data_IF_883847659725
#
_entry.id   IF_883847659725
#
_cell.length_a   1.000
_cell.length_b   1.000
_cell.length_c   1.000
_cell.angle_alpha   90.00
_cell.angle_beta   90.00
_cell.angle_gamma   90.00
#
_symmetry.space_group_name_H-M   'P 1'
#
loop_
_entity.id
_entity.type
_entity.pdbx_description
1 polymer ?
#
# COMPACT_ATOMS: atom_id res chain seq x y z
N UNK A 1 22.92 -16.30 -9.28
CA UNK A 1 21.73 -17.35 -9.24
C UNK A 1 22.52 -17.90 -7.99
N UNK A 2 21.04 -18.54 -6.60
CA UNK A 2 21.55 -18.79 -5.44
C UNK A 2 22.26 -20.32 -5.39
N UNK A 3 22.96 -20.40 -4.58
CA UNK A 3 23.85 -21.29 -4.05
C UNK A 3 22.39 -22.55 -4.11
N UNK A 4 23.18 -23.85 -5.11
CA UNK A 4 22.79 -25.18 -5.62
C UNK A 4 21.76 -25.85 -4.19
N UNK A 5 22.83 -26.08 -3.20
CA UNK A 5 22.24 -26.53 -1.78
C UNK A 5 21.38 -26.15 -1.54
N UNK A 6 21.20 -24.37 -1.53
CA UNK A 6 20.45 -23.88 -0.55
C UNK A 6 19.12 -23.91 -1.43
N UNK A 7 19.07 -23.84 -2.71
CA UNK A 7 18.02 -24.14 -3.72
C UNK A 7 17.41 -25.77 -3.26
N UNK A 8 18.10 -27.08 -3.36
CA UNK A 8 17.23 -27.81 -3.23
C UNK A 8 16.86 -27.72 -1.56
N UNK A 9 17.31 -27.84 -0.56
CA UNK A 9 16.78 -27.05 0.58
C UNK A 9 15.44 -26.37 0.60
N UNK A 10 15.35 -25.28 -0.21
CA UNK A 10 14.11 -24.18 -0.77
C UNK A 10 13.04 -25.04 -1.30
N UNK A 11 13.28 -26.25 -2.14
CA UNK A 11 12.91 -26.82 -3.45
C UNK A 11 11.92 -27.90 -2.29
N UNK A 12 12.56 -28.68 -1.26
CA UNK A 12 12.11 -29.66 -0.55
C UNK A 12 11.36 -29.33 0.85
N UNK A 13 11.81 -27.99 0.94
CA UNK A 13 10.59 -27.72 2.24
C UNK A 13 9.27 -26.99 1.36
N UNK A 14 9.56 -26.27 0.06
CA UNK A 14 8.21 -26.14 -1.07
C UNK A 14 7.06 -27.31 -0.99
N UNK A 15 7.90 -28.50 -1.36
CA UNK A 15 7.17 -29.82 -1.44
C UNK A 15 6.41 -30.24 -0.49
N UNK A 16 6.83 -30.10 0.42
CA UNK A 16 6.11 -30.69 1.77
C UNK A 16 5.25 -29.48 2.57
N UNK A 17 5.04 -28.27 2.14
CA UNK A 17 4.30 -27.45 2.73
C UNK A 17 2.79 -27.58 1.88
N UNK A 18 1.75 -27.25 3.14
CA UNK A 18 0.70 -27.52 3.12
C UNK A 18 -0.12 -26.16 2.69
N UNK A 19 0.29 -24.59 3.52
CA UNK A 19 -0.38 -24.06 2.88
C UNK A 19 0.74 -23.13 2.93
N UNK A 20 1.28 -22.84 1.58
CA UNK A 20 2.11 -22.27 1.22
C UNK A 20 1.88 -21.06 0.90
N UNK A 21 2.56 -19.84 0.84
CA UNK A 21 2.36 -18.39 0.12
C UNK A 21 3.90 -17.92 -0.44
N UNK A 22 3.14 -16.76 -1.25
CA UNK A 22 4.29 -16.14 -2.09
C UNK A 22 3.85 -14.65 -1.36
N UNK A 23 5.22 -13.85 -1.36
CA UNK A 23 5.40 -12.43 -0.76
C UNK A 23 6.04 -11.59 -2.13
N UNK A 24 5.40 -11.06 -2.86
CA UNK A 24 5.49 -10.46 -4.29
C UNK A 24 6.45 -9.03 -3.10
N UNK A 25 7.28 -8.59 -3.57
CA UNK A 25 8.27 -7.46 -3.33
C UNK A 25 8.66 -6.78 -4.31
N UNK A 26 9.44 -5.26 -4.62
CA UNK A 26 9.75 -4.46 -5.63
C UNK A 26 10.39 -5.16 -6.43
N UNK A 27 11.45 -6.57 -5.78
CA UNK A 27 12.19 -7.07 -6.31
C UNK A 27 11.79 -7.67 -7.64
N UNK A 28 10.73 -8.11 -7.65
CA UNK A 28 9.59 -8.84 -8.90
C UNK A 28 9.73 -8.13 -9.98
N UNK A 29 9.28 -6.47 -9.55
CA UNK A 29 9.10 -5.54 -10.57
C UNK A 29 10.75 -5.10 -11.00
N UNK A 30 11.72 -4.67 -10.21
CA UNK A 30 13.20 -4.72 -10.50
C UNK A 30 13.84 -5.40 -11.45
N UNK A 31 13.41 -7.04 -11.14
CA UNK A 31 14.39 -7.78 -11.92
C UNK A 31 13.37 -8.20 -13.52
N UNK A 32 12.20 -8.02 -13.81
CA UNK A 32 10.84 -8.02 -14.53
C UNK A 32 10.77 -9.46 -14.44
N UNK A 33 10.40 -9.84 -13.49
CA UNK A 33 10.13 -11.48 -13.39
C UNK A 33 8.33 -11.66 -13.09
N UNK A 34 7.81 -10.89 -13.48
CA UNK A 34 6.40 -10.82 -13.50
C UNK A 34 5.99 -12.06 -14.70
N UNK A 35 6.43 -12.38 -15.16
CA UNK A 35 5.81 -13.21 -16.06
C UNK A 35 6.18 -15.00 -15.40
N UNK A 36 7.12 -15.22 -15.07
CA UNK A 36 7.80 -16.34 -14.30
C UNK A 36 7.49 -16.38 -12.71
N UNK A 37 7.01 -15.33 -12.03
CA UNK A 37 6.20 -15.49 -10.99
C UNK A 37 4.42 -15.70 -11.26
N UNK A 38 3.95 -15.26 -12.48
CA UNK A 38 2.50 -16.08 -12.77
C UNK A 38 2.70 -17.05 -13.21
N UNK A 39 4.05 -17.70 -14.05
CA UNK A 39 4.38 -18.99 -14.43
C UNK A 39 4.21 -20.09 -13.17
N UNK A 40 4.90 -19.36 -12.00
CA UNK A 40 5.13 -20.39 -10.86
C UNK A 40 3.64 -20.44 -9.96
N UNK A 41 2.81 -19.05 -10.13
CA UNK A 41 1.63 -19.28 -9.45
C UNK A 41 0.64 -20.35 -9.61
N UNK A 42 0.60 -20.07 -11.52
CA UNK A 42 -0.24 -20.93 -12.55
C UNK A 42 -0.34 -22.34 -12.14
N UNK A 43 1.35 -22.87 -12.01
CA UNK A 43 1.64 -24.28 -12.18
C UNK A 43 2.03 -25.22 -10.75
N UNK A 44 1.83 -24.18 -9.28
CA UNK A 44 1.64 -24.84 -8.38
C UNK A 44 0.39 -24.15 -7.80
N UNK A 45 0.18 -23.70 -7.90
CA UNK A 45 -1.33 -23.33 -7.20
C UNK A 45 -0.89 -22.38 -5.97
N UNK A 46 0.74 -21.97 -5.47
CA UNK A 46 0.80 -21.23 -4.61
C UNK A 46 0.15 -19.86 -4.51
N UNK A 47 -0.51 -19.34 -4.24
CA UNK A 47 -1.34 -17.71 -3.78
C UNK A 47 -0.11 -16.63 -3.69
N UNK A 48 -0.12 -15.40 -4.12
CA UNK A 48 0.55 -14.47 -4.28
C UNK A 48 0.07 -13.47 -3.07
N UNK A 49 0.90 -12.42 -2.56
CA UNK A 49 0.09 -11.62 -1.54
C UNK A 49 1.98 -10.50 -2.49
N UNK A 50 1.04 -9.15 -2.16
CA UNK A 50 1.20 -7.94 -2.67
C UNK A 50 2.30 -7.16 -1.33
N UNK A 51 3.40 -6.71 -1.38
CA UNK A 51 3.96 -5.76 -0.85
C UNK A 51 3.38 -4.24 -1.54
N UNK A 52 3.84 -2.87 -0.89
CA UNK A 52 3.85 -1.93 -1.25
C UNK A 52 4.46 -1.64 -2.71
N UNK A 53 6.10 -2.12 -2.34
CA UNK A 53 6.67 -2.08 -3.54
C UNK A 53 6.81 -3.02 -4.84
N UNK A 54 5.54 -4.26 -4.54
CA UNK A 54 5.63 -5.21 -5.08
C UNK A 54 3.79 -5.15 -5.86
N UNK A 55 3.15 -4.18 -5.25
CA UNK A 55 1.66 -3.76 -5.90
C UNK A 55 1.99 -3.96 -7.58
N UNK A 56 0.93 -4.51 -8.40
CA UNK A 56 1.80 -5.20 -9.97
C UNK A 56 2.18 -6.07 -9.98
N UNK A 57 3.28 -6.99 -9.27
CA UNK A 57 3.52 -8.08 -10.03
C UNK A 57 2.97 -9.17 -10.60
N UNK A 58 1.42 -8.82 -10.45
CA UNK A 58 0.91 -10.16 -10.93
C UNK A 58 -0.87 -9.21 -11.15
N UNK A 59 -1.25 -9.65 -12.20
CA UNK A 59 -2.90 -9.01 -12.35
C UNK A 59 -3.65 -8.71 -11.49
N UNK A 60 -4.47 -7.75 -10.51
CA UNK A 60 -5.33 -7.70 -9.73
C UNK A 60 -6.06 -8.97 -10.16
N UNK A 61 -6.78 -9.66 -10.97
CA UNK A 61 -7.76 -10.26 -11.47
C UNK A 61 -7.31 -11.50 -11.45
N UNK A 62 -6.22 -11.98 -10.99
CA UNK A 62 -5.51 -13.25 -11.03
C UNK A 62 -6.11 -14.49 -9.99
N UNK A 63 -6.65 -15.28 -9.86
CA UNK A 63 -7.86 -15.91 -9.07
C UNK A 63 -7.14 -16.14 -7.84
N UNK A 64 -5.40 -16.08 -7.58
CA UNK A 64 -4.87 -16.48 -6.57
C UNK A 64 -3.75 -15.18 -6.26
N UNK A 65 -4.15 -14.20 -6.78
CA UNK A 65 -3.57 -12.44 -6.22
C UNK A 65 -4.68 -12.51 -5.22
N UNK A 66 -3.81 -12.58 -3.51
CA UNK A 66 -4.99 -12.02 -2.49
C UNK A 66 -4.32 -10.50 -2.23
N UNK A 67 -3.98 -9.79 -2.92
CA UNK A 67 -4.23 -8.62 -3.20
C UNK A 67 -3.03 -8.16 -1.95
N UNK A 68 -2.83 -6.91 -1.20
CA UNK A 68 -1.64 -6.10 -0.46
C UNK A 68 -1.88 -7.40 1.18
N UNK A 69 -0.39 -7.04 1.83
CA UNK A 69 -0.23 -7.78 3.21
C UNK A 69 -0.08 -7.01 4.03
N UNK A 70 -0.47 -7.18 5.02
CA UNK A 70 0.12 -6.48 6.80
C UNK A 70 -0.78 -5.43 6.73
N UNK A 71 -0.48 -4.68 8.20
CA UNK A 71 -1.23 -3.65 8.13
C UNK A 71 -2.29 -3.10 7.67
N UNK A 72 -1.82 -2.46 6.48
CA UNK A 72 -2.69 -2.01 5.12
C UNK A 72 -3.17 -3.24 3.92
N UNK A 73 -3.45 -4.65 4.37
CA UNK A 73 -3.27 -5.55 3.92
C UNK A 73 -5.52 -5.51 3.80
N UNK A 74 -5.14 -6.53 2.78
CA UNK A 74 -6.75 -7.07 2.61
C UNK A 74 -6.82 -8.72 3.73
N UNK A 75 -8.41 -8.49 3.44
CA UNK A 75 -8.45 -9.55 4.40
C UNK A 75 -8.02 -10.98 4.10
N UNK A 76 -7.72 -11.40 2.58
CA UNK A 76 -7.91 -12.55 2.49
C UNK A 76 -6.51 -13.13 2.41
N UNK A 77 -5.30 -12.12 2.19
CA UNK A 77 -4.00 -11.93 2.46
C UNK A 77 -3.45 -11.97 3.36
N UNK A 78 -3.95 -11.56 4.71
CA UNK A 78 -3.37 -11.49 6.01
C UNK A 78 -4.13 -13.06 6.78
N UNK A 79 -5.56 -13.35 6.40
CA UNK A 79 -6.09 -14.77 7.11
C UNK A 79 -5.13 -15.78 6.61
N UNK A 80 -4.69 -15.59 5.02
CA UNK A 80 -3.70 -16.94 4.46
C UNK A 80 -2.44 -16.50 5.38
N UNK A 81 -1.83 -15.45 5.79
CA UNK A 81 -0.46 -15.40 6.05
C UNK A 81 -0.39 -15.79 7.61
N UNK A 82 -1.49 -15.81 8.50
CA UNK A 82 -1.46 -15.89 9.65
C UNK A 82 -1.75 -17.53 9.99
N UNK A 83 -1.75 -18.07 8.86
CA UNK A 83 -2.25 -19.77 8.61
C UNK A 83 -1.19 -20.55 8.02
N UNK A 84 -0.25 -19.75 7.48
CA UNK A 84 0.85 -20.08 6.44
C UNK A 84 1.49 -21.07 7.02
N UNK A 85 2.39 -22.15 6.51
CA UNK A 85 3.31 -22.90 7.28
C UNK A 85 4.65 -22.66 6.25
N UNK A 86 4.30 -21.94 5.52
CA UNK A 86 5.68 -21.36 4.45
C UNK A 86 5.37 -20.17 3.87
N UNK A 87 6.49 -19.10 3.81
CA UNK A 87 6.49 -17.82 3.10
C UNK A 87 7.48 -17.97 2.50
N UNK A 88 7.17 -17.82 1.11
CA UNK A 88 8.61 -17.63 -0.22
C UNK A 88 8.33 -15.85 -0.02
N UNK A 89 9.57 -15.27 0.64
CA UNK A 89 9.64 -13.96 0.11
C UNK A 89 10.51 -13.50 -1.79
N UNK A 90 9.98 -13.14 -2.11
CA UNK A 90 10.76 -12.58 -3.55
C UNK A 90 11.01 -10.79 -3.41
N UNK A 91 12.34 -10.54 -3.16
CA UNK A 91 12.78 -9.56 -3.36
C UNK A 91 12.22 -8.92 -2.22
N UNK A 92 11.43 -9.10 -0.90
CA UNK A 92 11.08 -8.35 -0.03
C UNK A 92 11.92 -8.08 1.24
N UNK A 93 12.00 -6.61 1.65
CA UNK A 93 12.76 -6.52 3.30
C UNK A 93 11.99 -6.79 4.09
N UNK A 94 10.73 -7.35 4.47
CA UNK A 94 10.25 -7.23 5.80
C UNK A 94 9.99 -6.44 6.58
N UNK A 95 9.45 -5.31 5.63
CA UNK A 95 9.36 -4.12 6.62
C UNK A 95 8.29 -4.13 7.74
N UNK A 96 7.87 -3.29 8.36
CA UNK A 96 6.92 -3.21 9.63
C UNK A 96 5.31 -3.34 9.02
N UNK A 97 5.34 -2.50 8.57
CA UNK A 97 3.67 -2.41 7.27
C UNK A 97 3.55 -3.77 7.03
N UNK A 98 4.53 -4.47 6.21
CA UNK A 98 4.28 -5.90 5.81
C UNK A 98 3.77 -6.93 6.84
N UNK A 99 5.06 -7.22 7.66
CA UNK A 99 4.96 -7.83 8.50
C UNK A 99 3.60 -7.59 9.31
N UNK A 100 2.93 -6.24 9.75
CA UNK A 100 2.35 -6.37 10.51
C UNK A 100 3.01 -6.34 11.78
N UNK A 101 4.12 -5.77 12.01
CA UNK A 101 4.56 -5.43 13.12
C UNK A 101 5.05 -6.77 13.82
N UNK A 102 5.25 -7.65 12.96
CA UNK A 102 5.41 -9.12 13.12
C UNK A 102 4.51 -9.99 14.03
N UNK A 103 3.06 -9.96 12.99
CA UNK A 103 1.89 -10.22 13.44
C UNK A 103 1.68 -10.85 12.54
N UNK A 104 2.04 -10.84 11.56
CA UNK A 104 0.80 -11.52 10.04
C UNK A 104 0.99 -12.96 10.62
N UNK A 105 2.19 -13.28 10.61
CA UNK A 105 2.64 -15.20 10.55
C UNK A 105 2.41 -15.33 11.96
N UNK A 106 1.17 -16.13 12.34
CA UNK A 106 1.06 -16.95 13.57
C UNK A 106 0.93 -18.26 13.40
N UNK A 107 1.19 -18.99 12.94
CA UNK A 107 1.78 -20.58 12.92
C UNK A 107 2.74 -21.08 12.92
N UNK A 108 3.43 -21.56 14.28
CA UNK A 108 4.78 -21.32 15.50
C UNK A 108 5.72 -22.54 14.23
N UNK A 109 5.22 -22.96 13.54
CA UNK A 109 6.29 -23.81 12.77
C UNK A 109 6.22 -22.81 11.23
N UNK A 110 5.99 -21.90 11.03
CA UNK A 110 5.99 -21.14 9.80
C UNK A 110 7.61 -21.46 9.47
N UNK A 111 7.98 -21.41 8.07
CA UNK A 111 9.12 -21.22 7.48
C UNK A 111 9.41 -20.34 6.35
N UNK A 112 10.65 -19.91 6.22
CA UNK A 112 10.54 -18.89 5.26
C UNK A 112 11.61 -19.50 4.10
N UNK A 113 11.13 -19.07 2.73
CA UNK A 113 12.43 -19.03 1.83
C UNK A 113 12.71 -17.41 1.30
N UNK A 114 13.50 -16.98 1.35
CA UNK A 114 13.47 -15.57 0.79
C UNK A 114 14.61 -15.68 -0.36
N UNK A 115 14.34 -14.80 -1.62
CA UNK A 115 14.55 -14.88 -2.61
C UNK A 115 15.19 -13.58 -2.94
N UNK A 116 16.34 -12.78 -2.67
CA UNK A 116 16.69 -11.08 -2.82
C UNK A 116 18.29 -11.52 -2.85
N UNK A 117 18.45 -9.96 -3.77
CA UNK A 117 19.87 -9.56 -4.19
C UNK A 117 20.63 -9.26 -2.98
N UNK A 118 20.41 -8.76 -1.83
CA UNK A 118 20.69 -8.50 -0.68
C UNK A 118 20.91 -9.65 0.06
N UNK A 119 21.93 -9.92 0.48
CA UNK A 119 22.03 -11.30 1.74
C UNK A 119 21.44 -10.62 3.01
N UNK A 120 22.00 -9.58 3.76
CA UNK A 120 21.22 -9.02 5.11
C UNK A 120 19.26 -9.44 4.57
N UNK A 121 18.81 -8.95 3.57
CA UNK A 121 17.40 -9.29 3.55
C UNK A 121 17.38 -10.89 2.98
N UNK A 122 17.96 -11.72 2.54
CA UNK A 122 17.51 -12.98 2.36
C UNK A 122 17.50 -14.03 3.67
N UNK A 123 19.00 -13.20 4.24
CA UNK A 123 18.64 -13.93 5.57
C UNK A 123 17.65 -13.88 6.59
N UNK A 124 16.62 -12.56 6.33
CA UNK A 124 15.81 -12.30 7.41
C UNK A 124 14.63 -13.20 8.27
N UNK A 125 13.86 -13.70 9.25
CA UNK A 125 12.91 -14.31 9.38
C UNK A 125 13.37 -15.84 9.92
N UNK A 126 14.66 -16.01 9.70
CA UNK A 126 15.32 -17.20 9.87
C UNK A 126 15.22 -17.77 8.84
N UNK A 127 15.13 -17.54 7.40
CA UNK A 127 15.01 -18.12 6.00
C UNK A 127 16.37 -19.18 5.71
N UNK A 128 15.55 -19.97 4.58
CA UNK A 128 16.59 -20.73 3.71
C UNK A 128 16.80 -19.30 2.84
N UNK A 129 18.22 -18.28 2.64
CA UNK A 129 18.49 -17.67 1.90
C UNK A 129 18.45 -18.25 0.11
N UNK A 130 17.99 -17.14 -0.26
CA UNK A 130 18.09 -17.73 -1.87
C UNK A 130 18.43 -16.41 -2.35
N UNK A 131 20.25 -15.55 -2.23
CA UNK A 131 20.53 -14.78 -2.86
C UNK A 131 20.96 -15.04 -4.15
N UNK A 132 20.19 -14.25 -4.72
CA UNK A 132 20.21 -14.07 -6.23
C UNK A 132 18.89 -13.08 -6.74
N UNK A 133 19.65 -12.73 -8.18
CA UNK A 133 18.47 -12.25 -8.83
C UNK A 133 16.55 -13.17 -9.19
N UNK A 134 15.63 -12.27 -8.68
CA UNK A 134 14.29 -12.89 -8.91
C UNK A 134 14.04 -13.70 -9.93
N UNK A 135 14.02 -12.87 -11.25
CA UNK A 135 13.99 -13.92 -12.30
C UNK A 135 14.44 -15.04 -12.36
N UNK A 136 15.54 -15.17 -12.86
CA UNK A 136 16.44 -16.50 -12.44
C UNK A 136 16.15 -16.64 -11.49
N UNK A 137 16.49 -16.65 -10.32
CA UNK A 137 16.05 -17.87 -9.12
C UNK A 137 14.15 -18.26 -9.01
N UNK A 138 13.45 -18.01 -9.92
CA UNK A 138 11.83 -17.92 -10.15
C UNK A 138 11.85 -19.17 -11.23
N UNK A 139 12.77 -18.44 -12.18
CA UNK A 139 12.94 -19.56 -13.47
C UNK A 139 13.41 -21.15 -13.03
N UNK A 140 14.46 -21.03 -12.06
CA UNK A 140 14.92 -22.26 -11.17
C UNK A 140 13.79 -23.06 -10.18
N UNK A 141 13.39 -22.42 -9.31
CA UNK A 141 12.47 -22.96 -8.82
C UNK A 141 11.02 -23.69 -9.76
N UNK A 142 10.79 -23.35 -10.50
CA UNK A 142 9.81 -23.25 -11.79
C UNK A 142 10.08 -24.88 -12.54
N UNK A 143 11.54 -24.47 -12.75
CA UNK A 143 11.77 -26.05 -13.41
C UNK A 143 11.68 -27.33 -12.34
N UNK A 144 12.27 -26.81 -10.77
CA UNK A 144 12.22 -28.08 -9.64
C UNK A 144 11.05 -28.56 -9.73
N UNK A 145 9.77 -27.27 -9.75
CA UNK A 145 8.53 -27.67 -8.80
C UNK A 145 7.70 -28.54 -9.71
N UNK A 146 8.23 -29.07 -10.89
CA UNK A 146 7.02 -29.58 -11.96
C UNK A 146 6.29 -30.56 -11.46
N UNK A 147 5.21 -30.54 -11.61
CA UNK A 147 4.31 -31.65 -11.05
C UNK A 147 3.92 -31.16 -9.56
N UNK A 148 4.48 -30.68 -8.98
CA UNK A 148 4.14 -30.11 -7.53
C UNK A 148 2.53 -29.23 -7.63
N UNK A 149 1.55 -29.58 -7.10
CA UNK A 149 0.44 -28.64 -6.92
C UNK A 149 0.11 -28.65 -5.55
N UNK A 150 -0.65 -27.43 -4.86
CA UNK A 150 -0.95 -27.05 -3.81
C UNK A 150 -2.93 -27.78 -3.48
N UNK A 151 -3.27 -28.09 -2.49
CA UNK A 151 -4.20 -29.06 -2.82
C UNK A 151 -5.54 -28.18 -2.95
N UNK A 152 -6.33 -28.67 -3.67
CA UNK A 152 -7.56 -28.81 -4.14
C UNK A 152 -8.76 -27.89 -2.98
N UNK A 153 -8.87 -28.05 -1.76
CA UNK A 153 -9.12 -27.49 -0.73
C UNK A 153 -8.49 -26.16 -0.26
N UNK A 154 -7.30 -25.93 -0.20
CA UNK A 154 -6.62 -24.74 -0.21
C UNK A 154 -7.03 -24.04 -1.29
N UNK A 155 -7.00 -23.83 -2.58
CA UNK A 155 -6.86 -23.84 -3.82
C UNK A 155 -8.32 -22.98 -3.71
N UNK A 156 -9.41 -23.60 -2.84
CA UNK A 156 -10.86 -23.14 -3.48
C UNK A 156 -10.83 -22.03 -1.98
N UNK A 157 -10.29 -22.05 -0.95
CA UNK A 157 -10.27 -21.16 0.11
C UNK A 157 -9.82 -19.68 -0.10
N UNK A 158 -8.28 -20.20 -0.74
CA UNK A 158 -7.67 -18.73 -1.39
C UNK A 158 -8.63 -18.46 -2.68
N UNK A 159 -9.11 -18.52 -3.28
CA UNK A 159 -10.08 -18.26 -4.91
C UNK A 159 -11.48 -17.70 -3.89
N UNK A 160 -12.21 -18.20 -2.81
CA UNK A 160 -12.81 -17.82 -2.05
C UNK A 160 -12.50 -16.45 -1.62
N UNK A 161 -11.52 -15.84 -0.89
CA UNK A 161 -11.32 -14.99 -0.30
C UNK A 161 -10.73 -13.76 -1.22
N UNK A 162 -10.50 -14.34 -2.70
CA UNK A 162 -9.94 -13.42 -3.27
C UNK A 162 -11.50 -12.73 -4.05
N UNK A 163 -12.30 -13.34 -4.43
CA UNK A 163 -13.72 -12.84 -4.30
C UNK A 163 -14.15 -12.36 -3.54
N UNK A 164 -14.13 -12.91 -2.34
CA UNK A 164 -14.85 -12.02 -0.77
C UNK A 164 -14.28 -10.44 -1.48
N UNK A 165 -12.99 -10.89 -1.00
CA UNK A 165 -12.39 -9.31 -1.12
C UNK A 165 -12.57 -8.33 -2.58
N UNK A 166 -13.10 -9.02 -3.59
CA UNK A 166 -13.22 -7.90 -5.01
C UNK A 166 -14.76 -7.21 -4.77
N UNK A 167 -15.53 -8.19 -4.12
CA UNK A 167 -17.09 -7.49 -3.49
C UNK A 167 -16.93 -6.44 -2.93
N UNK A 168 -15.78 -6.86 -1.74
CA UNK A 168 -15.56 -5.94 -0.90
C UNK A 168 -15.02 -4.29 -1.58
N UNK A 169 -14.33 -4.52 -2.45
CA UNK A 169 -13.83 -3.63 -3.27
C UNK A 169 -14.25 -3.05 -4.04
N UNK A 170 -16.08 -3.54 -4.50
CA UNK A 170 -17.11 -2.71 -5.57
C UNK A 170 -17.77 -2.37 -4.54
N UNK A 171 -18.01 -2.42 -3.33
CA UNK A 171 -18.77 -1.72 -2.13
C UNK A 171 -18.24 -0.53 -1.89
N UNK A 172 -16.81 -0.46 -1.66
CA UNK A 172 -16.21 0.51 -1.34
C UNK A 172 -16.29 1.48 -1.99
N UNK A 173 -16.16 1.19 -3.40
CA UNK A 173 -15.82 1.96 -4.59
C UNK A 173 -17.50 2.85 -4.94
N UNK A 174 -18.46 2.31 -4.93
CA UNK A 174 -19.48 2.83 -4.94
C UNK A 174 -19.79 4.43 -4.19
N UNK A 175 -20.25 5.46 -4.74
CA UNK A 175 -20.29 6.83 -4.14
C UNK A 175 -21.65 6.27 -3.30
N UNK A 176 -21.86 6.83 -2.19
CA UNK A 176 -23.01 7.28 -0.92
C UNK A 176 -23.57 8.05 -1.51
N UNK A 177 -22.35 9.28 -0.93
CA UNK A 177 -22.63 10.53 -0.93
C UNK A 177 -22.53 11.32 -2.35
N UNK A 178 -23.15 11.55 -3.30
CA UNK A 178 -22.85 12.24 -4.81
C UNK A 178 -22.04 13.45 -4.38
N UNK A 179 -22.73 14.80 -3.85
CA UNK A 179 -22.21 15.76 -3.00
C UNK A 179 -20.93 15.78 -2.39
N UNK A 180 -20.59 14.74 -1.47
CA UNK A 180 -19.72 14.34 -0.52
C UNK A 180 -18.91 13.21 -0.43
N UNK A 181 -18.39 12.73 -1.02
CA UNK A 181 -17.69 11.90 -1.57
C UNK A 181 -16.34 11.68 -0.46
N UNK A 182 -15.92 10.28 -0.21
CA UNK A 182 -14.95 10.30 0.76
C UNK A 182 -13.66 9.36 -0.18
N UNK A 183 -12.82 9.48 0.14
CA UNK A 183 -11.21 9.08 -0.15
C UNK A 183 -11.20 8.10 -1.08
N UNK A 184 -11.81 7.19 -0.51
CA UNK A 184 -12.11 5.77 -1.02
C UNK A 184 -12.35 5.46 -2.36
N UNK A 185 -13.86 6.78 -2.15
CA UNK A 185 -15.00 6.63 -3.56
C UNK A 185 -13.94 7.72 -4.51
N UNK A 186 -12.99 8.54 -4.42
CA UNK A 186 -12.34 9.05 -5.56
C UNK A 186 -11.55 8.02 -6.06
N UNK A 187 -10.82 7.35 -4.85
CA UNK A 187 -10.06 6.28 -5.43
C UNK A 187 -10.41 5.32 -6.53
N UNK A 188 -11.59 5.12 -6.27
CA UNK A 188 -12.32 3.73 -7.36
C UNK A 188 -12.83 5.00 -8.23
N UNK A 189 -13.09 5.77 -8.02
CA UNK A 189 -13.58 6.54 -9.66
C UNK A 189 -12.46 7.01 -10.49
N UNK A 190 -11.51 7.08 -9.88
CA UNK A 190 -9.66 7.48 -10.21
C UNK A 190 -9.50 6.19 -11.26
N UNK A 191 -9.25 5.28 -10.39
CA UNK A 191 -9.06 3.52 -10.68
C UNK A 191 -10.07 3.15 -12.00
N UNK A 192 -11.13 3.35 -12.02
CA UNK A 192 -11.86 3.04 -12.87
C UNK A 192 -11.80 3.75 -14.43
N UNK A 193 -11.13 4.94 -14.62
CA UNK A 193 -11.12 6.29 -15.18
C UNK A 193 -9.54 6.43 -16.09
N UNK A 194 -8.35 5.37 -15.26
CA UNK A 194 -7.46 5.65 -15.49
C UNK A 194 -7.34 3.90 -16.96
N UNK A 195 -6.71 4.57 -18.15
CA UNK A 195 -5.93 3.00 -18.76
C UNK A 195 -5.01 2.41 -18.54
N UNK A 196 -5.01 1.20 -18.87
CA UNK A 196 -4.33 0.10 -18.53
C UNK A 196 -2.72 0.51 -18.30
N UNK A 197 -1.87 1.23 -19.15
CA UNK A 197 -0.87 2.18 -18.66
C UNK A 197 -0.91 3.40 -18.08
N UNK A 198 -1.51 3.78 -17.84
CA UNK A 198 -1.48 4.87 -16.54
C UNK A 198 -0.73 4.72 -15.55
N UNK A 199 -0.03 5.80 -15.23
CA UNK A 199 0.61 5.47 -13.51
C UNK A 199 0.00 6.01 -12.38
N UNK A 200 -0.12 5.53 -11.58
CA UNK A 200 -0.76 6.14 -10.05
C UNK A 200 0.80 6.27 -9.06
N UNK A 201 0.87 7.53 -9.17
CA UNK A 201 2.01 7.73 -7.86
C UNK A 201 1.46 8.35 -6.46
N UNK A 202 2.11 7.95 -5.00
CA UNK A 202 1.84 8.00 -3.97
C UNK A 202 2.96 8.28 -2.84
N UNK A 203 3.12 8.74 -1.86
CA UNK A 203 4.10 8.53 -1.02
C UNK A 203 3.27 8.51 0.41
N UNK A 204 2.76 9.34 1.25
CA UNK A 204 2.40 9.46 2.30
C UNK A 204 1.07 9.91 2.57
N UNK A 205 0.70 9.83 3.97
CA UNK A 205 -0.65 10.07 4.63
C UNK A 205 -1.41 8.88 4.13
N UNK A 206 -2.63 8.94 4.69
CA UNK A 206 -4.27 7.86 4.27
C UNK A 206 -4.14 7.50 3.33
N UNK A 207 -3.99 7.78 1.90
CA UNK A 207 -4.21 7.64 0.85
C UNK A 207 -3.22 5.98 0.77
N UNK A 208 -1.99 6.24 0.74
CA UNK A 208 -1.14 4.92 0.56
C UNK A 208 -1.81 3.71 1.16
N UNK A 209 -2.43 3.68 2.34
CA UNK A 209 -2.82 2.56 3.19
C UNK A 209 -4.35 2.14 2.16
N UNK A 210 -4.86 2.85 1.57
CA UNK A 210 -6.12 3.06 1.31
C UNK A 210 -5.94 2.39 -0.74
N UNK A 211 -4.39 3.12 -1.02
CA UNK A 211 -4.47 2.31 -2.50
C UNK A 211 -3.89 1.17 -2.67
N UNK A 212 -2.70 0.81 -1.08
CA UNK A 212 -2.71 -0.66 -1.19
C UNK A 212 -3.43 -1.61 -1.40
N UNK A 213 -4.59 -1.55 -0.23
CA UNK A 213 -5.72 -2.56 -0.45
C UNK A 213 -6.69 -2.56 -1.53
N UNK A 214 -6.99 -1.30 -1.98
CA UNK A 214 -7.93 -1.00 -3.16
C UNK A 214 -7.82 -1.22 -4.71
N UNK A 215 -6.39 -0.62 -4.44
CA UNK A 215 -6.00 -0.20 -6.46
C UNK A 215 -5.79 -1.25 -7.04
N UNK A 216 -6.83 -1.21 -7.93
CA UNK A 216 -6.53 -2.60 -8.88
C UNK A 216 -5.86 -2.15 -9.94
N UNK A 217 -4.72 -2.81 -9.64
CA UNK A 217 -3.59 -2.30 -10.42
C UNK A 217 -3.30 -3.57 -12.03
N UNK A 218 -3.69 -2.57 -13.03
CA UNK A 218 -3.98 -3.25 -14.54
C UNK A 218 -2.05 -3.83 -15.12
N UNK A 219 -1.30 -3.34 -14.86
CA UNK A 219 -0.10 -3.67 -15.27
C UNK A 219 1.08 -3.42 -14.29
N UNK A 220 2.40 -4.50 -14.48
CA UNK A 220 3.30 -3.86 -13.28
C UNK A 220 3.75 -2.99 -12.66
N UNK A 221 3.98 -1.55 -14.00
CA UNK A 221 4.63 -0.46 -13.82
C UNK A 221 3.53 0.51 -13.25
N UNK A 222 2.13 0.36 -13.03
CA UNK A 222 1.07 0.99 -13.18
C UNK A 222 1.29 1.54 -11.44
N UNK A 223 1.92 1.05 -10.62
CA UNK A 223 1.69 1.84 -9.50
C UNK A 223 3.21 2.00 -8.82
N UNK A 224 3.11 3.44 -8.60
CA UNK A 224 4.60 4.28 -7.71
C UNK A 224 4.70 4.28 -6.32
N UNK A 225 5.14 3.97 -5.19
CA UNK A 225 4.93 4.68 -4.34
C UNK A 225 6.31 4.63 -3.43
N UNK A 226 6.78 6.09 -2.88
CA UNK A 226 7.56 6.11 -2.14
C UNK A 226 7.49 5.44 -0.80
N UNK A 227 7.97 4.58 -0.72
CA UNK A 227 7.82 3.41 1.03
C UNK A 227 8.92 2.82 1.43
N UNK A 228 10.06 3.68 1.14
CA UNK A 228 11.62 3.69 2.20
C UNK A 228 11.06 3.76 3.89
N UNK A 229 10.63 5.27 3.46
CA UNK A 229 10.23 6.25 4.59
C UNK A 229 8.75 6.44 4.68
N UNK A 230 8.18 6.57 3.69
CA UNK A 230 6.83 7.35 4.03
C UNK A 230 7.31 8.81 3.71
N UNK A 231 7.91 9.41 2.62
CA UNK A 231 8.12 10.87 2.65
C UNK A 231 6.87 11.50 1.85
N UNK A 232 7.03 12.22 2.81
CA UNK A 232 5.67 13.50 2.85
C UNK A 232 6.55 14.42 1.67
N UNK A 233 5.46 14.87 0.58
CA UNK A 233 6.36 15.72 -0.17
C UNK A 233 7.22 15.15 -1.61
N UNK A 234 6.93 14.15 -1.55
CA UNK A 234 7.67 12.72 -2.53
C UNK A 234 7.02 12.93 -3.76
N UNK A 235 5.64 13.11 -3.48
CA UNK A 235 4.28 13.07 -4.67
C UNK A 235 3.93 12.86 -5.67
N UNK A 236 4.70 14.84 -5.60
CA UNK A 236 4.60 15.53 -7.09
C UNK A 236 6.53 15.48 -7.97
N UNK A 237 7.19 15.36 -7.13
CA UNK A 237 8.51 15.25 -7.63
C UNK A 237 8.68 13.67 -8.10
N UNK A 238 7.82 13.04 -7.68
CA UNK A 238 8.21 11.24 -7.90
C UNK A 238 7.42 11.29 -9.08
N UNK A 239 5.98 12.05 -9.15
CA UNK A 239 5.21 12.14 -10.07
C UNK A 239 5.89 12.77 -11.47
N UNK A 240 6.68 13.62 -11.11
CA UNK A 240 7.34 14.49 -12.28
C UNK A 240 8.53 12.96 -12.94
N UNK A 241 9.51 12.71 -12.17
CA UNK A 241 10.21 11.56 -12.24
C UNK A 241 10.09 10.89 -13.07
N UNK A 242 8.68 9.97 -12.70
CA UNK A 242 8.27 8.52 -13.54
C UNK A 242 7.85 9.61 -15.03
N UNK A 243 6.83 10.52 -14.99
CA UNK A 243 6.68 11.29 -16.62
C UNK A 243 7.90 11.40 -17.23
N UNK A 244 9.61 11.87 -17.08
CA UNK A 244 10.24 12.16 -17.33
C UNK A 244 11.24 10.64 -17.71
N UNK A 245 10.79 9.00 -17.32
CA UNK A 245 11.35 8.16 -17.30
C UNK A 245 10.40 7.23 -18.16
N UNK A 246 9.32 7.87 -18.59
CA UNK A 246 8.38 7.22 -19.94
C UNK A 246 7.01 8.49 -19.91
N UNK A 247 7.55 9.17 -21.10
CA UNK A 247 6.92 10.58 -21.70
C UNK A 247 5.51 9.96 -22.11
N UNK A 248 5.84 9.20 -22.07
CA UNK A 248 4.03 9.09 -23.24
C UNK A 248 3.02 7.93 -22.22
N UNK A 249 3.29 7.66 -20.86
CA UNK A 249 2.40 7.44 -19.91
C UNK A 249 2.12 8.91 -19.61
N UNK A 250 0.48 8.65 -19.11
CA UNK A 250 -0.61 9.23 -17.99
C UNK A 250 0.06 9.15 -16.68
N UNK A 251 0.43 10.25 -16.19
CA UNK A 251 0.57 9.74 -14.57
C UNK A 251 -0.04 10.64 -13.41
N UNK A 252 -0.40 9.98 -12.70
CA UNK A 252 -1.60 10.83 -12.18
C UNK A 252 -1.22 10.66 -10.72
N UNK A 253 -1.03 11.80 -9.93
CA UNK A 253 -0.10 11.66 -8.49
C UNK A 253 -1.53 11.68 -7.62
N UNK A 254 -1.51 11.48 -6.43
CA UNK A 254 -2.50 11.28 -5.41
C UNK A 254 -1.71 11.83 -4.32
N UNK A 255 -1.90 13.57 -3.63
CA UNK A 255 -1.45 13.87 -2.87
C UNK A 255 -2.47 14.90 -1.55
N UNK A 256 -2.28 14.37 -0.81
CA UNK A 256 -2.90 15.23 0.49
C UNK A 256 -2.61 16.30 1.17
N UNK A 257 -3.48 17.19 1.66
CA UNK A 257 -3.08 18.34 1.74
C UNK A 257 -1.72 18.78 2.68
N UNK A 258 -1.58 18.26 3.36
CA UNK A 258 -0.22 18.22 4.22
C UNK A 258 1.37 18.28 3.50
N UNK A 259 0.85 16.82 2.95
CA UNK A 259 1.90 15.91 2.14
C UNK A 259 2.26 17.14 0.68
N UNK A 260 1.31 17.96 0.22
CA UNK A 260 1.07 19.25 -0.60
C UNK A 260 2.22 20.26 -0.63
N UNK A 261 1.69 20.45 1.00
CA UNK A 261 2.56 21.82 1.38
C UNK A 261 4.01 21.70 1.97
N UNK A 262 3.99 20.25 2.11
CA UNK A 262 5.77 20.00 2.21
C UNK A 262 6.88 20.25 0.64
N UNK A 263 6.46 20.20 -0.14
CA UNK A 263 7.07 20.55 -1.55
C UNK A 263 6.17 20.91 -3.24
N UNK A 264 5.87 21.47 -2.69
CA UNK A 264 4.53 21.86 -4.04
C UNK A 264 5.20 22.40 -5.32
N UNK A 265 6.66 22.59 -4.59
CA UNK A 265 7.33 23.61 -5.98
C UNK A 265 7.54 22.91 -7.36
N UNK A 266 7.75 21.50 -7.19
CA UNK A 266 8.24 20.97 -8.63
C UNK A 266 6.85 21.01 -9.51
N UNK A 267 5.62 22.05 -9.42
CA UNK A 267 4.53 22.01 -10.10
C UNK A 267 5.52 23.10 -11.17
N UNK A 268 6.43 23.67 -10.86
CA UNK A 268 6.82 24.74 -11.68
C UNK A 268 7.97 23.81 -12.50
N UNK A 269 8.55 22.70 -12.02
CA UNK A 269 9.09 22.44 -12.39
C UNK A 269 8.82 21.59 -14.09
N UNK A 270 7.73 20.78 -13.30
CA UNK A 270 6.49 20.39 -14.68
C UNK A 270 6.25 21.17 -15.72
N UNK A 271 5.64 21.88 -15.47
CA UNK A 271 5.42 23.14 -16.02
C UNK A 271 6.67 23.71 -17.50
N UNK A 272 7.83 24.45 -16.62
CA UNK A 272 8.99 24.99 -16.99
C UNK A 272 9.71 23.64 -18.37
N UNK A 273 9.87 22.42 -17.59
CA UNK A 273 10.52 21.05 -18.14
C UNK A 273 9.10 20.51 -19.64
N UNK A 274 7.98 21.18 -19.86
CA UNK A 274 6.60 20.48 -20.20
C UNK A 274 6.36 19.34 -20.60
N UNK A 275 6.19 18.87 -18.71
CA UNK A 275 6.08 16.96 -18.49
C UNK A 275 4.53 17.64 -17.22
N UNK A 276 4.06 16.90 -18.32
CA UNK A 276 2.45 17.01 -17.80
C UNK A 276 1.90 15.93 -16.86
N UNK A 277 1.71 16.49 -15.55
CA UNK A 277 0.93 15.52 -14.33
C UNK A 277 0.00 15.85 -14.22
N UNK A 278 -1.00 15.19 -13.53
CA UNK A 278 -2.74 14.77 -13.23
C UNK A 278 -2.15 14.91 -11.86
N UNK A 279 -2.56 16.05 -10.83
CA UNK A 279 -2.66 15.80 -9.16
C UNK A 279 -3.25 15.86 -9.00
N UNK A 280 -3.97 14.36 -8.31
CA UNK A 280 -6.07 14.51 -7.63
C UNK A 280 -5.27 14.92 -6.02
N UNK A 281 -5.18 16.30 -5.64
CA UNK A 281 -5.26 17.03 -4.25
C UNK A 281 -6.30 17.06 -3.73
N UNK A 282 -5.98 16.23 -2.05
CA UNK A 282 -7.16 15.10 -1.59
C UNK A 282 -6.88 16.58 -0.61
N UNK A 283 -7.93 17.34 -0.04
CA UNK A 283 -7.95 18.16 1.12
C UNK A 283 -8.80 17.63 2.29
N UNK A 284 -8.16 17.07 3.36
CA UNK A 284 -8.83 16.89 4.64
C UNK A 284 -8.77 18.06 5.80
N UNK A 285 -7.73 19.12 5.54
CA UNK A 285 -7.34 19.83 6.47
C UNK A 285 -6.42 19.45 7.42
N UNK A 286 -5.69 18.86 6.93
CA UNK A 286 -4.47 18.78 8.53
C UNK A 286 -4.06 16.84 7.87
N UNK A 287 -2.83 16.50 8.72
CA UNK A 287 -2.44 14.76 9.16
C UNK A 287 -3.36 13.99 9.39
N UNK A 288 -4.48 13.66 8.21
CA UNK A 288 -5.24 13.04 9.09
C UNK A 288 -4.58 11.34 9.72
N UNK A 289 -3.92 11.08 8.99
CA UNK A 289 -3.30 9.61 9.32
C UNK A 289 -2.38 9.80 10.84
N UNK A 290 -1.72 10.87 10.79
CA UNK A 290 -1.70 11.08 12.21
C UNK A 290 -2.75 11.35 13.43
N UNK A 291 -3.56 12.02 12.76
CA UNK A 291 -4.80 12.07 13.80
C UNK A 291 -5.57 10.77 14.10
N UNK A 292 -5.29 10.23 13.55
CA UNK A 292 -6.15 8.59 13.35
C UNK A 292 -5.42 7.85 14.13
N UNK A 293 -3.71 7.91 14.16
CA UNK A 293 -3.06 7.18 14.71
C UNK A 293 -3.31 7.58 16.50
N UNK A 294 -3.25 8.64 16.45
CA UNK A 294 -3.58 9.66 17.97
C UNK A 294 -4.58 8.85 18.33
N UNK A 295 -5.86 9.02 17.73
CA UNK A 295 -7.02 9.43 18.53
C UNK A 295 -7.28 7.43 19.12
N UNK A 296 -6.72 6.59 17.91
CA UNK A 296 -6.37 4.78 17.86
C UNK A 296 -5.69 4.58 19.41
N UNK A 297 -5.06 5.23 19.60
CA UNK A 297 -3.88 5.02 21.01
C UNK A 297 -4.65 5.89 22.04
N UNK A 298 -5.63 6.70 22.06
CA UNK A 298 -6.38 7.36 23.11
C UNK A 298 -5.97 8.97 23.24
N UNK A 299 -5.47 9.35 22.30
CA UNK A 299 -4.87 10.63 22.24
C UNK A 299 -6.03 11.58 21.60
N UNK A 300 -5.76 13.10 21.66
CA UNK A 300 -6.76 13.68 20.98
C UNK A 300 -6.57 14.45 19.48
N UNK A 301 -5.65 13.84 18.86
CA UNK A 301 -5.38 14.40 17.39
C UNK A 301 -4.03 15.76 18.07
N UNK A 302 -3.71 16.11 18.74
CA UNK A 302 -3.32 17.51 19.38
C UNK A 302 -2.77 17.93 17.45
N UNK A 303 -2.39 19.38 17.10
CA UNK A 303 -1.90 20.00 16.06
C UNK A 303 -2.08 19.18 14.93
N UNK A 304 -2.66 17.90 14.78
CA UNK A 304 -3.75 17.53 13.93
C UNK A 304 -4.41 18.24 12.27
N UNK A 305 -4.68 19.06 12.96
CA UNK A 305 -5.86 19.94 11.85
C UNK A 305 -5.11 21.12 11.86
N UNK A 306 -4.90 22.27 10.44
CA UNK A 306 -5.06 23.32 10.62
C UNK A 306 -5.94 24.10 11.01
N UNK A 307 -6.01 24.66 12.65
CA UNK A 307 -6.81 25.22 13.12
C UNK A 307 -6.11 26.16 14.36
N UNK A 308 -6.58 27.28 14.08
CA UNK A 308 -6.03 28.37 14.93
C UNK A 308 -5.97 28.07 16.10
N UNK A 309 -4.95 28.60 17.21
CA UNK A 309 -4.82 28.26 18.50
C UNK A 309 -5.76 29.60 18.82
N UNK A 310 -6.57 28.44 20.31
CA UNK A 310 -7.83 29.14 20.97
C UNK A 310 -7.14 29.48 22.26
N UNK A 311 -6.85 31.17 22.31
CA UNK A 311 -6.54 31.23 23.24
C UNK A 311 -6.78 31.50 24.91
N UNK A 312 -8.00 30.87 25.15
CA UNK A 312 -8.52 30.23 26.32
C UNK A 312 -8.10 29.14 26.94
N UNK A 313 -7.98 28.46 25.89
CA UNK A 313 -7.57 26.52 26.42
C UNK A 313 -6.03 26.51 25.92
N UNK A 314 -5.51 27.15 24.97
CA UNK A 314 -4.21 27.32 24.99
C UNK A 314 -3.70 26.37 23.73
N UNK A 315 -5.13 25.03 23.51
CA UNK A 315 -5.29 23.73 22.11
C UNK A 315 -5.08 24.85 20.97
N UNK A 316 -5.28 23.89 19.84
CA UNK A 316 -5.16 23.91 18.36
C UNK A 316 -6.53 23.45 17.84
N UNK A 317 -7.87 24.27 18.90
CA UNK A 317 -9.04 24.23 18.88
C UNK A 317 -10.06 24.85 18.34
N UNK A 318 -9.19 26.25 17.34
CA UNK A 318 -10.06 27.20 16.88
C UNK A 318 -10.82 27.05 15.54
N UNK A 319 -10.85 27.96 15.01
CA UNK A 319 -11.55 27.93 13.82
C UNK A 319 -10.18 27.41 12.94
N UNK A 320 -10.47 26.89 11.72
CA UNK A 320 -9.99 26.33 10.88
C UNK A 320 -8.92 27.20 9.90
N UNK A 321 -8.12 27.24 9.73
CA UNK A 321 -7.27 28.34 9.00
C UNK A 321 -7.95 28.40 7.66
N UNK A 322 -7.89 29.92 7.03
CA UNK A 322 -8.38 29.61 5.64
C UNK A 322 -7.26 29.72 4.70
N UNK A 323 -6.83 28.28 4.18
CA UNK A 323 -5.73 27.51 3.63
C UNK A 323 -6.40 27.53 2.52
N UNK A 324 -5.71 28.15 1.54
CA UNK A 324 -6.16 28.12 -0.19
C UNK A 324 -5.01 26.88 -1.28
N UNK A 325 -5.40 25.96 -0.82
CA UNK A 325 -4.26 25.22 -1.60
C UNK A 325 -4.54 25.00 -3.55
N UNK A 326 -5.71 25.19 -3.39
CA UNK A 326 -6.18 25.59 -5.21
C UNK A 326 -5.51 26.44 -5.37
N UNK A 327 -6.02 27.86 -4.94
CA UNK A 327 -5.16 29.15 -5.47
C UNK A 327 -3.33 28.71 -5.37
N UNK A 328 -2.60 28.43 -4.19
CA UNK A 328 -1.36 28.08 -4.03
C UNK A 328 -1.00 27.51 -5.40
N UNK A 329 -1.42 26.06 -5.92
CA UNK A 329 -1.44 25.83 -7.04
C UNK A 329 -1.37 26.49 -8.63
N UNK A 330 -2.31 27.25 -8.50
CA UNK A 330 -2.64 27.74 -9.89
C UNK A 330 -1.78 29.23 -9.36
N UNK A 331 -0.90 29.56 -8.96
CA UNK A 331 -0.24 30.78 -8.52
C UNK A 331 1.22 30.22 -9.11
N UNK A 332 1.15 28.58 -9.03
CA UNK A 332 2.46 27.98 -9.12
C UNK A 332 2.65 27.26 -10.59
N UNK A 333 1.28 27.87 -11.40
CA UNK A 333 1.12 27.59 -13.06
C UNK A 333 0.38 26.47 -13.44
N UNK A 334 -0.63 25.79 -12.56
CA UNK A 334 -1.40 24.31 -12.89
C UNK A 334 -2.27 24.75 -13.50
N UNK A 335 -3.43 24.22 -14.28
CA UNK A 335 -4.52 24.36 -14.35
C UNK A 335 -5.16 23.63 -12.84
N UNK A 336 -6.23 24.40 -12.35
CA UNK A 336 -6.89 23.93 -11.17
C UNK A 336 -8.19 23.88 -12.02
N UNK A 337 -8.92 22.44 -11.07
CA UNK A 337 -10.32 22.17 -11.21
C UNK A 337 -10.71 21.76 -9.39
N UNK A 338 -11.60 22.31 -9.55
CA UNK A 338 -12.57 22.12 -8.42
C UNK A 338 -14.06 21.75 -8.26
N UNK A 339 -13.82 20.33 -8.13
CA UNK A 339 -15.25 19.69 -8.16
C UNK A 339 -16.01 19.61 -7.06
N UNK A 340 -17.68 19.62 -7.67
CA UNK A 340 -18.15 19.67 -6.03
C UNK A 340 -18.96 18.10 -6.60
N UNK A 341 -18.89 17.18 -5.74
CA UNK A 341 -19.29 15.71 -5.32
C UNK A 341 -18.61 15.22 -7.10
N UNK A 342 -18.87 13.65 -6.93
CA UNK A 342 -18.27 12.77 -7.94
C UNK A 342 -18.28 12.85 -9.42
N UNK A 343 -19.88 13.73 -9.87
CA UNK A 343 -19.68 13.85 -11.09
C UNK A 343 -19.21 14.77 -11.75
N UNK A 344 -18.86 15.62 -10.92
CA UNK A 344 -18.09 16.64 -11.33
C UNK A 344 -16.92 16.97 -11.60
N UNK A 345 -16.16 15.72 -10.38
CA UNK A 345 -14.90 14.96 -10.35
C UNK A 345 -14.49 14.19 -11.66
N UNK A 346 -14.93 13.39 -12.14
CA UNK A 346 -15.26 12.71 -13.21
C UNK A 346 -14.89 13.19 -14.09
N UNK A 347 -16.08 14.42 -14.82
CA UNK A 347 -15.56 15.37 -15.64
C UNK A 347 -14.10 16.24 -15.55
N UNK A 348 -13.94 16.60 -14.42
CA UNK A 348 -11.93 17.15 -14.35
C UNK A 348 -10.98 16.33 -14.68
N UNK A 349 -11.99 15.03 -14.61
CA UNK A 349 -10.62 13.95 -14.42
C UNK A 349 -10.47 14.12 -15.97
N UNK A 350 -11.65 13.78 -17.28
CA UNK A 350 -11.73 13.78 -18.49
C UNK A 350 -11.01 15.55 -18.76
N UNK A 351 -11.58 16.35 -18.57
CA UNK A 351 -10.44 17.84 -18.92
C UNK A 351 -8.97 17.94 -18.67
N UNK A 352 -8.49 17.01 -17.52
CA UNK A 352 -7.40 17.02 -17.19
C UNK A 352 -6.38 16.01 -18.22
N UNK A 353 -7.10 14.87 -18.55
CA UNK A 353 -6.23 14.32 -19.48
C UNK A 353 -6.33 14.93 -20.52
N UNK A 354 -6.90 15.78 -21.04
CA UNK A 354 -7.02 16.57 -22.56
C UNK A 354 -6.26 17.74 -22.22
N UNK A 355 -5.96 18.14 -21.47
CA UNK A 355 -4.60 19.58 -20.95
C UNK A 355 -3.32 19.44 -21.48
N UNK A 356 -2.61 20.09 -22.09
CA UNK A 356 -1.19 19.78 -22.27
C UNK A 356 -0.45 20.27 -21.06
N UNK A 357 -0.71 20.72 -20.20
CA UNK A 357 -0.34 21.22 -19.02
C UNK A 357 -0.38 20.38 -17.60
N UNK A 358 0.45 20.54 -16.68
CA UNK A 358 0.03 19.91 -14.86
C UNK A 358 -1.21 20.29 -14.81
N UNK A 359 -1.95 20.01 -14.21
CA UNK A 359 -3.27 20.13 -13.66
C UNK A 359 -3.66 19.36 -12.29
N UNK A 360 -3.92 20.05 -11.59
CA UNK A 360 -4.82 19.50 -10.51
C UNK A 360 -6.19 19.78 -10.25
N UNK A 361 -6.43 18.59 -9.65
CA UNK A 361 -8.00 18.22 -9.28
C UNK A 361 -8.36 18.35 -7.90
N UNK A 362 -8.50 19.56 -7.00
CA UNK A 362 -8.64 19.71 -5.96
C UNK A 362 -10.25 18.96 -5.62
N UNK A 363 -9.77 18.42 -4.20
CA UNK A 363 -11.33 17.50 -4.28
C UNK A 363 -11.38 18.37 -2.41
N UNK A 364 -12.28 18.21 -1.57
CA UNK A 364 -12.60 17.92 -0.49
C UNK A 364 -13.09 16.18 0.04
N UNK A 365 -12.88 16.10 0.75
CA UNK A 365 -13.52 14.79 1.90
C UNK A 365 -13.69 14.78 3.05
N UNK A 366 -14.68 13.83 3.54
CA UNK A 366 -14.81 13.93 4.76
C UNK A 366 -14.08 12.91 5.96
N UNK A 367 -13.21 13.74 6.99
CA UNK A 367 -12.24 13.29 7.34
C UNK A 367 -12.26 11.54 7.99
N UNK A 368 -13.75 11.50 8.66
CA UNK A 368 -13.60 10.61 9.67
C UNK A 368 -14.49 9.47 9.25
N UNK A 369 -14.35 9.11 7.26
CA UNK A 369 -15.38 7.84 6.96
C UNK A 369 -13.88 7.44 7.01
N UNK A 370 -14.23 6.05 7.53
CA UNK A 370 -13.12 5.08 7.86
C UNK A 370 -13.76 3.84 7.08
N UNK A 371 -12.62 3.10 6.46
CA UNK A 371 -12.76 1.87 6.01
C UNK A 371 -12.92 1.40 7.14
N UNK A 372 -14.22 0.82 7.84
CA UNK A 372 -14.11 0.08 8.77
C UNK A 372 -13.77 -1.71 8.53
N UNK A 373 -12.74 -2.33 9.63
CA UNK A 373 -13.29 -3.77 9.60
C UNK A 373 -11.76 -4.61 8.30
N UNK A 374 -11.24 -3.71 7.56
CA UNK A 374 -10.72 -4.55 7.00
C UNK A 374 -8.84 -5.21 7.64
N UNK A 375 -8.70 -4.42 8.89
CA UNK A 375 -7.70 -5.09 9.10
C UNK A 375 -7.55 -6.48 9.87
N UNK A 376 -7.30 -6.95 9.23
CA UNK A 376 -7.31 -8.33 9.50
C UNK A 376 -5.90 -8.55 10.13
N UNK A 377 -4.81 -7.77 10.83
CA UNK A 377 -3.90 -7.59 11.28
C UNK A 377 -3.54 -6.78 12.52
N UNK A 378 -2.77 -6.83 13.42
CA UNK A 378 -2.55 -5.80 14.49
C UNK A 378 -1.06 -5.33 14.03
N UNK A 379 -1.37 -3.75 14.20
CA UNK A 379 0.24 -3.05 14.02
C UNK A 379 0.75 -2.22 14.99
N UNK A 380 1.77 -2.06 15.63
CA UNK A 380 2.17 -1.67 16.44
C UNK A 380 2.52 0.01 16.30
N UNK A 381 1.37 0.60 17.64
CA UNK A 381 1.03 2.08 17.33
C UNK A 381 1.46 1.89 19.32
N UNK A 382 2.92 3.05 19.32
CA UNK A 382 3.21 2.91 20.43
C UNK A 382 2.17 3.43 21.38
N UNK A 383 1.67 2.83 22.57
CA UNK A 383 1.03 3.55 23.58
C UNK A 383 1.71 4.25 25.12
N UNK A 384 1.70 5.00 25.69
CA UNK A 384 2.25 5.43 27.22
C UNK A 384 1.91 5.08 27.89
N UNK A 385 3.33 4.74 28.48
CA UNK A 385 3.37 3.10 29.78
C UNK A 385 2.76 4.13 30.62
N UNK A 386 3.52 4.86 30.82
CA UNK A 386 2.64 6.30 32.19
C UNK A 386 1.37 7.09 31.47
N UNK A 387 -0.11 7.13 31.92
CA UNK A 387 -0.58 8.29 31.68
C UNK A 387 -1.38 8.15 32.77
N UNK A 388 -2.29 9.65 33.09
CA UNK A 388 -3.48 9.63 34.03
C UNK A 388 -4.68 9.85 32.69
N UNK A 389 -5.21 9.88 32.01
CA UNK A 389 -6.40 9.29 31.47
C UNK A 389 -6.31 7.81 31.07
N UNK A 390 -7.40 7.72 31.78
CA UNK A 390 -8.13 6.70 31.54
C UNK A 390 -7.86 5.90 30.79
N UNK A 391 -8.63 6.53 29.38
CA UNK A 391 -8.88 6.22 27.63
C UNK A 391 -7.12 5.58 27.16
N UNK A 392 -6.30 6.15 27.97
CA UNK A 392 -5.09 6.08 27.17
C UNK A 392 -4.51 4.47 28.14
N UNK A 393 -4.54 4.38 29.36
CA UNK A 393 -4.78 3.34 30.16
C UNK A 393 -5.30 1.93 29.56
N UNK A 394 -6.93 2.34 29.37
CA UNK A 394 -7.24 1.25 28.60
C UNK A 394 -7.07 0.26 27.55
N UNK A 395 -6.42 1.73 26.46
CA UNK A 395 -5.69 0.98 25.66
C UNK A 395 -4.23 0.17 25.16
N UNK A 396 -3.89 0.75 26.34
CA UNK A 396 -2.38 0.45 27.23
C UNK A 396 -2.37 -1.02 27.10
N UNK A 397 -3.34 -1.87 28.12
CA UNK A 397 -3.84 -3.24 28.26
C UNK A 397 -3.79 -4.10 26.58
N UNK A 398 -4.58 -3.21 25.82
CA UNK A 398 -4.55 -3.94 24.46
C UNK A 398 -3.43 -4.10 23.72
N UNK A 399 -3.06 -2.91 23.64
CA UNK A 399 -1.36 -2.31 23.15
C UNK A 399 -0.37 -3.56 23.99
N UNK A 400 -0.87 -4.47 25.00
CA UNK A 400 -0.05 -5.32 25.93
C UNK A 400 0.22 -6.83 25.41
N UNK A 401 -1.34 -7.19 25.28
CA UNK A 401 -1.78 -8.33 24.43
C UNK A 401 -1.61 -8.50 22.69
N UNK A 402 -1.37 -7.34 22.13
CA UNK A 402 -0.83 -7.03 20.87
C UNK A 402 0.67 -7.48 20.65
N UNK A 403 1.20 -6.74 21.56
CA UNK A 403 2.82 -6.92 21.48
C UNK A 403 3.13 -8.67 21.77
N UNK A 404 2.31 -9.47 22.62
CA UNK A 404 2.40 -10.88 22.71
C UNK A 404 2.17 -11.77 21.29
N UNK A 405 1.41 -10.90 20.26
CA UNK A 405 1.55 -12.05 19.65
C UNK A 405 2.68 -11.44 18.22
N UNK A 406 3.37 -10.60 18.72
CA UNK A 406 4.79 -10.46 17.87
C UNK A 406 5.49 -11.83 17.90
N UNK A 407 6.12 -12.55 16.68
CA UNK A 407 6.93 -13.27 16.19
C UNK A 407 8.23 -12.96 17.22
N UNK A 408 8.64 -14.02 18.06
CA UNK A 408 9.80 -13.96 18.24
C UNK A 408 11.16 -15.34 17.51
N UNK A 409 11.83 -14.25 16.59
CA UNK A 409 12.43 -15.18 15.87
C UNK A 409 14.05 -15.90 16.38
N UNK A 410 14.13 -15.01 17.80
CA UNK A 410 15.75 -15.76 18.39
C UNK A 410 14.54 -15.76 19.66
N UNK A 411 14.75 -17.28 20.54
CA UNK A 411 14.38 -17.48 21.79
C UNK A 411 15.56 -16.65 22.69
N UNK A 412 15.14 -16.41 23.18
CA UNK A 412 15.94 -15.86 24.43
C UNK A 412 16.71 -17.06 24.96
N UNK A 413 17.63 -17.00 25.58
CA UNK A 413 18.00 -19.20 26.24
C UNK A 413 17.59 -18.56 27.17
#
# INVERSE_FOLDING_TARGET
>A
TPDNFLLDKAINIIKKSKNPMIVAGGGVIYSEAEAELKDLVENTGIPVAETFAGKGSIYYKHPLNLGALGATGTQGANLIAKDADLVIGIGTRYGDFMSASKTAWQNPDVKFVNINVKEFDAFKQSAIPLQGDAKRTIQLINYNLKGFNTSKDYLNKVKQYCVEWDTIVDEVYNTVDQNNPVQSEYIGALNEFVDDNDVIVCAAGSAPGDLHKLWRTKNSKGFHLEYGNSCMGYEIPGGLGVKMADPDREVYVICGDASYLMLPSDIITTIQEGYKITIILINNEGYASIGGLSNSVGGEGFGTHFKYRNPKTGQLDGDFLPVDLAKNAESLGAIVYKPKGMKEYVNALEKAKKNDTTTVVYVDTIRDRKMDGYAYSWWEVPVPEVSKSKKVQKVRDDYEKGKKLQKKYIKPN
#
